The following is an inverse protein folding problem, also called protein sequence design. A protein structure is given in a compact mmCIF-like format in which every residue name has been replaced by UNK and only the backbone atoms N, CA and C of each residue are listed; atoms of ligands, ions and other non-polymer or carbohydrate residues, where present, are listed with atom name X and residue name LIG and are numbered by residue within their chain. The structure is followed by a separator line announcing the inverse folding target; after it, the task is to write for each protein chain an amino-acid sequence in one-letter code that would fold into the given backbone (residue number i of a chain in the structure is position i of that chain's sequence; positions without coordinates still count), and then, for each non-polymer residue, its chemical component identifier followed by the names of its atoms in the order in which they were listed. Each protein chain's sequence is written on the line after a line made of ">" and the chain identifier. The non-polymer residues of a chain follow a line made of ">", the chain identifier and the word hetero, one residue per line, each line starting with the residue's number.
data_IF_803997488502
#
_entry.id   IF_803997488502
#
_cell.length_a   1.000
_cell.length_b   1.000
_cell.length_c   1.000
_cell.angle_alpha   90.00
_cell.angle_beta   90.00
_cell.angle_gamma   90.00
#
_symmetry.space_group_name_H-M   'P 1'
#
loop_
_entity.id
_entity.type
_entity.pdbx_description
1 polymer ?
#
# COMPACT_ATOMS: atom_id res chain seq x y z
N UNK A 1 10.67 -4.81 2.29
CA UNK A 1 10.44 -3.16 3.14
C UNK A 1 10.64 -2.92 4.72
N UNK A 2 11.49 -3.02 5.01
CA UNK A 2 11.44 -2.73 6.22
C UNK A 2 10.59 -1.58 7.01
N UNK A 3 9.66 -2.35 7.74
CA UNK A 3 8.33 -1.32 7.67
C UNK A 3 8.58 0.35 8.44
N UNK A 4 9.87 0.28 8.96
CA UNK A 4 10.43 1.64 9.49
C UNK A 4 10.62 2.57 7.96
N UNK A 5 10.65 2.26 6.95
CA UNK A 5 11.34 2.82 5.72
C UNK A 5 10.18 3.21 5.37
N UNK A 6 9.57 4.86 4.61
CA UNK A 6 9.04 5.54 4.07
C UNK A 6 9.36 5.37 2.41
N UNK A 7 10.80 5.03 1.97
CA UNK A 7 10.97 5.08 0.51
C UNK A 7 12.18 4.19 0.28
N UNK A 8 11.69 2.68 -0.22
CA UNK A 8 12.94 1.76 -0.48
C UNK A 8 13.65 2.74 -1.69
N UNK A 9 15.28 2.33 -1.03
CA UNK A 9 16.54 2.71 -1.66
C UNK A 9 16.67 4.13 -1.09
N UNK A 10 17.93 4.74 -1.69
CA UNK A 10 18.10 6.29 -1.69
C UNK A 10 18.09 7.01 -2.98
N UNK A 11 17.21 7.19 -2.84
CA UNK A 11 16.37 7.80 -4.55
C UNK A 11 16.57 9.57 -3.92
N UNK A 12 17.36 10.05 -5.08
CA UNK A 12 17.78 11.67 -5.08
C UNK A 12 16.13 12.37 -5.54
N UNK A 13 15.08 11.54 -6.08
CA UNK A 13 14.37 12.31 -7.21
C UNK A 13 13.27 13.10 -5.82
N UNK A 14 13.02 14.39 -6.78
CA UNK A 14 12.14 15.49 -5.94
C UNK A 14 10.90 14.81 -5.70
N UNK A 15 10.31 15.65 -4.67
CA UNK A 15 8.77 15.24 -4.37
C UNK A 15 7.55 15.41 -5.20
N UNK A 16 8.05 16.13 -6.08
CA UNK A 16 7.53 17.38 -6.98
C UNK A 16 7.58 16.69 -8.08
N UNK A 17 8.69 15.27 -8.55
CA UNK A 17 8.75 14.71 -9.36
C UNK A 17 7.03 13.79 -9.42
N UNK A 18 7.02 13.26 -10.96
CA UNK A 18 6.14 11.99 -10.83
C UNK A 18 6.82 11.15 -10.50
N UNK A 19 4.92 10.60 -9.32
CA UNK A 19 4.92 9.67 -9.00
C UNK A 19 3.43 8.83 -9.38
N UNK A 20 3.32 7.06 -9.39
CA UNK A 20 2.29 6.81 -9.78
C UNK A 20 2.04 6.20 -8.53
N UNK A 21 0.47 6.48 -8.01
CA UNK A 21 0.62 5.74 -6.53
C UNK A 21 -0.31 4.67 -6.90
N UNK A 22 -0.34 3.69 -6.71
CA UNK A 22 -1.17 2.07 -7.26
C UNK A 22 -2.06 1.46 -5.78
N UNK A 23 -3.00 0.89 -6.46
CA UNK A 23 -3.86 0.00 -5.07
C UNK A 23 -4.26 -1.18 -6.13
N UNK A 24 -4.13 -2.63 -5.61
CA UNK A 24 -4.75 -3.61 -6.50
C UNK A 24 -5.50 -4.30 -5.60
N UNK A 25 -6.73 -4.54 -6.08
CA UNK A 25 -7.95 -5.56 -5.67
C UNK A 25 -7.18 -7.09 -6.27
N UNK A 26 -7.18 -8.08 -5.19
CA UNK A 26 -7.05 -9.21 -5.92
C UNK A 26 -7.81 -10.39 -5.35
N UNK A 27 -7.17 -11.71 -5.68
CA UNK A 27 -7.98 -13.07 -5.25
C UNK A 27 -8.25 -13.46 -3.72
N UNK A 28 -6.58 -12.74 -3.31
CA UNK A 28 -6.39 -12.78 -2.04
C UNK A 28 -4.62 -12.40 -1.81
N UNK A 29 -4.40 -12.70 -0.73
CA UNK A 29 -3.43 -12.10 -0.51
C UNK A 29 -1.60 -13.20 -0.53
N UNK A 30 -2.29 -14.48 -0.88
CA UNK A 30 -1.24 -15.23 -1.06
C UNK A 30 -0.50 -15.37 -2.57
N UNK A 31 0.58 -14.31 -2.58
CA UNK A 31 1.28 -14.24 -3.74
C UNK A 31 1.76 -15.11 -4.36
N UNK A 32 1.75 -16.79 -4.50
CA UNK A 32 2.08 -17.82 -5.15
C UNK A 32 0.67 -18.34 -5.80
N UNK A 33 -0.67 -18.27 -4.70
CA UNK A 33 -1.80 -18.37 -5.76
C UNK A 33 -2.82 -17.81 -6.27
N UNK A 34 -2.94 -16.11 -5.48
CA UNK A 34 -4.07 -15.33 -5.34
C UNK A 34 -3.43 -14.59 -6.58
N UNK A 35 -4.31 -14.21 -7.76
CA UNK A 35 -3.99 -12.89 -8.44
C UNK A 35 -4.70 -11.64 -8.25
N UNK A 36 -3.94 -10.78 -9.25
CA UNK A 36 -4.85 -9.15 -9.66
C UNK A 36 -5.81 -9.35 -10.12
N UNK A 37 -7.10 -8.53 -9.30
CA UNK A 37 -8.29 -8.78 -9.94
C UNK A 37 -8.84 -7.25 -10.77
N UNK A 38 -8.32 -6.21 -9.78
CA UNK A 38 -8.28 -4.61 -10.43
C UNK A 38 -7.20 -3.82 -10.02
N UNK A 39 -6.49 -3.04 -11.15
CA UNK A 39 -5.21 -2.49 -10.99
C UNK A 39 -6.21 -0.60 -10.71
N UNK A 40 -5.91 -0.23 -9.97
CA UNK A 40 -6.16 1.14 -9.63
C UNK A 40 -4.72 1.93 -9.66
N UNK A 41 -4.35 2.90 -10.98
CA UNK A 41 -2.94 3.64 -10.51
C UNK A 41 -3.68 4.94 -10.88
N UNK A 42 -3.07 5.92 -10.33
CA UNK A 42 -3.22 7.65 -10.84
C UNK A 42 -1.47 8.03 -10.57
N UNK A 43 -1.73 8.84 -11.94
CA UNK A 43 -0.34 9.42 -11.83
C UNK A 43 -0.43 11.19 -11.37
N UNK A 44 0.44 10.77 -10.44
CA UNK A 44 0.78 12.75 -9.69
C UNK A 44 1.90 13.37 -10.06
N UNK A 45 1.91 14.58 -10.61
CA UNK A 45 3.18 16.11 -10.00
C UNK A 45 2.74 17.01 -9.11
N UNK A 46 4.17 17.51 -8.99
CA UNK A 46 3.97 18.40 -8.23
C UNK A 46 2.66 18.46 -6.62
N UNK A 47 2.13 17.41 -6.77
CA UNK A 47 0.88 17.32 -6.03
C UNK A 47 -0.44 17.54 -6.78
N UNK A 48 -0.28 17.63 -7.96
CA UNK A 48 -1.61 17.32 -8.90
C UNK A 48 -1.42 15.96 -9.93
N UNK A 49 -2.46 15.60 -9.53
CA UNK A 49 -3.30 14.33 -10.43
C UNK A 49 -3.52 14.81 -11.58
N UNK A 50 -2.62 13.79 -12.76
CA UNK A 50 -2.41 13.95 -14.20
C UNK A 50 -2.99 13.44 -14.87
N UNK A 51 -2.91 11.72 -14.69
CA UNK A 51 -3.45 10.87 -15.52
C UNK A 51 -3.91 9.58 -14.19
N UNK A 52 -5.04 8.61 -15.00
CA UNK A 52 -5.58 7.83 -13.88
C UNK A 52 -5.59 6.18 -14.97
N UNK A 53 -5.14 5.16 -14.66
CA UNK A 53 -5.07 3.76 -14.97
C UNK A 53 -6.41 3.25 -14.10
N UNK A 54 -7.41 2.31 -15.04
CA UNK A 54 -8.20 1.82 -13.89
C UNK A 54 -8.44 0.72 -14.96
N UNK A 55 -8.20 -0.84 -14.66
CA UNK A 55 -8.43 -1.94 -14.93
C UNK A 55 -8.65 -3.12 -14.46
N UNK A 56 -10.33 -3.39 -14.71
CA UNK A 56 -10.39 -5.08 -14.17
C UNK A 56 -10.03 -5.91 -15.36
N UNK A 57 -9.03 -7.05 -14.55
CA UNK A 57 -8.05 -8.35 -14.48
C UNK A 57 -8.63 -8.99 -14.40
N UNK A 58 -8.80 -10.46 -15.48
CA UNK A 58 -9.42 -11.70 -15.50
C UNK A 58 -8.07 -12.62 -14.83
N UNK A 59 -8.46 -13.03 -13.55
CA UNK A 59 -7.54 -14.06 -13.00
C UNK A 59 -7.50 -15.40 -13.04
N UNK A 60 -8.39 -15.64 -14.25
CA UNK A 60 -8.56 -17.38 -15.24
C UNK A 60 -9.02 -18.36 -13.79
N UNK A 61 -9.38 -17.89 -11.90
CA UNK A 61 -9.57 -18.61 -11.09
C UNK A 61 -11.02 -17.62 -10.92
N UNK A 62 -11.66 -18.95 -10.25
CA UNK A 62 -13.11 -18.60 -9.72
C UNK A 62 -12.77 -17.71 -8.39
N UNK A 63 -13.83 -16.16 -7.56
CA UNK A 63 -13.20 -15.39 -6.59
C UNK A 63 -14.11 -16.26 -5.67
N UNK A 64 -13.41 -16.29 -4.08
CA UNK A 64 -13.91 -16.91 -3.45
C UNK A 64 -15.01 -15.94 -2.81
N UNK A 65 -16.23 -15.90 -2.25
CA UNK A 65 -17.38 -15.30 -1.89
C UNK A 65 -17.40 -13.76 -1.33
N UNK A 66 -15.82 -14.16 -0.26
CA UNK A 66 -15.46 -12.97 0.29
C UNK A 66 -14.92 -11.73 -0.40
N UNK A 67 -14.20 -12.47 -1.35
CA UNK A 67 -13.36 -11.25 -2.11
C UNK A 67 -14.27 -10.21 -2.58
N UNK A 68 -15.92 -10.89 -3.26
CA UNK A 68 -16.83 -10.39 -3.90
C UNK A 68 -17.44 -9.64 -2.89
N UNK A 69 -17.74 -10.13 -1.77
CA UNK A 69 -17.74 -9.45 -0.58
C UNK A 69 -17.16 -8.07 -0.59
N UNK A 70 -16.33 -7.77 -0.40
CA UNK A 70 -15.45 -6.88 0.12
C UNK A 70 -15.11 -5.93 -0.87
N UNK A 71 -15.09 -6.25 -2.17
CA UNK A 71 -14.59 -5.72 -3.60
C UNK A 71 -16.14 -5.23 -4.20
N UNK A 72 -17.07 -5.84 -4.49
CA UNK A 72 -18.43 -5.75 -5.40
C UNK A 72 -17.69 -6.13 -6.57
N UNK A 73 -16.63 -6.72 -6.89
CA UNK A 73 -16.16 -7.55 -7.99
C UNK A 73 -16.86 -9.14 -8.00
N UNK A 74 -17.24 -9.47 -9.38
CA UNK A 74 -17.78 -10.74 -9.65
C UNK A 74 -17.18 -11.68 -10.90
N UNK A 75 -17.42 -12.65 -10.69
CA UNK A 75 -16.64 -12.93 -11.87
C UNK A 75 -16.96 -13.18 -13.28
N UNK A 76 -18.74 -12.74 -13.64
CA UNK A 76 -19.50 -11.98 -14.11
C UNK A 76 -18.34 -11.27 -14.91
N UNK A 77 -18.32 -10.01 -14.11
CA UNK A 77 -17.61 -9.03 -14.10
C UNK A 77 -15.99 -8.98 -15.14
N UNK A 78 -15.58 -10.36 -14.75
CA UNK A 78 -13.99 -10.46 -14.86
C UNK A 78 -14.28 -10.80 -16.40
N UNK A 79 -15.30 -12.08 -16.64
CA UNK A 79 -15.43 -12.98 -17.55
C UNK A 79 -14.57 -12.95 -19.27
N UNK A 80 -14.97 -11.43 -19.68
CA UNK A 80 -14.78 -11.09 -21.08
C UNK A 80 -13.06 -10.24 -20.52
N UNK A 81 -12.69 -9.78 -19.39
CA UNK A 81 -11.87 -8.63 -18.93
C UNK A 81 -10.11 -9.17 -19.41
N UNK A 82 -9.48 -8.51 -19.94
CA UNK A 82 -7.63 -9.09 -20.20
C UNK A 82 -7.07 -9.78 -19.16
N UNK A 83 -6.59 -10.79 -19.09
CA UNK A 83 -5.56 -10.86 -18.24
C UNK A 83 -4.06 -10.33 -17.76
N UNK A 84 -3.60 -10.78 -17.02
CA UNK A 84 -2.50 -9.98 -16.17
C UNK A 84 -1.12 -10.37 -17.22
N UNK A 85 -1.00 -11.02 -18.38
CA UNK A 85 -0.50 -10.98 -19.26
C UNK A 85 -0.16 -9.79 -19.76
N UNK A 86 -1.70 -9.08 -20.35
CA UNK A 86 -2.18 -7.64 -21.23
C UNK A 86 -1.91 -6.56 -20.07
N UNK A 87 -2.45 -6.69 -18.92
CA UNK A 87 -2.80 -5.54 -18.46
C UNK A 87 -1.93 -5.24 -17.51
N UNK A 88 -0.82 -5.85 -16.95
CA UNK A 88 0.27 -5.82 -16.46
C UNK A 88 1.70 -4.94 -17.36
N UNK A 89 1.72 -5.28 -18.45
CA UNK A 89 2.81 -4.68 -18.86
C UNK A 89 2.00 -3.30 -19.59
N UNK A 90 0.54 -2.81 -19.46
CA UNK A 90 0.14 -1.45 -19.70
C UNK A 90 0.31 -0.30 -18.36
N UNK A 91 0.41 -1.49 -17.28
CA UNK A 91 0.68 -0.73 -16.05
C UNK A 91 1.92 -0.19 -15.95
N UNK A 92 3.11 -1.23 -16.26
CA UNK A 92 4.18 -0.72 -16.45
C UNK A 92 4.45 0.56 -17.04
N UNK A 93 4.11 0.61 -18.63
CA UNK A 93 3.70 1.61 -19.36
C UNK A 93 3.63 3.00 -18.75
N UNK A 94 2.72 2.89 -18.05
CA UNK A 94 1.59 3.75 -17.66
C UNK A 94 2.62 4.41 -16.28
N UNK A 95 3.63 3.66 -16.03
CA UNK A 95 4.42 3.62 -14.62
C UNK A 95 5.38 4.64 -15.38
N UNK A 96 5.84 3.60 -16.49
CA UNK A 96 7.28 4.49 -17.07
C UNK A 96 8.51 4.07 -16.13
N UNK A 97 9.21 5.60 -15.73
CA UNK A 97 10.60 6.09 -14.91
C UNK A 97 9.92 6.31 -13.36
N UNK A 98 8.57 6.84 -13.03
CA UNK A 98 8.20 6.90 -12.22
C UNK A 98 8.34 6.14 -10.95
N UNK A 99 9.00 7.40 -9.91
CA UNK A 99 8.77 5.87 -8.49
C UNK A 99 6.96 5.97 -8.11
N UNK A 100 7.35 4.75 -7.24
CA UNK A 100 5.35 3.88 -7.35
C UNK A 100 5.28 4.86 -5.62
N UNK A 101 3.99 4.69 -5.34
CA UNK A 101 3.15 5.02 -4.06
C UNK A 101 2.42 3.62 -4.16
N UNK A 102 1.61 3.45 -2.95
CA UNK A 102 1.07 2.64 -2.10
C UNK A 102 -0.03 2.86 -0.42
N UNK A 103 -0.64 2.42 -0.05
CA UNK A 103 -0.98 2.56 1.28
C UNK A 103 -0.87 1.09 1.63
N UNK A 104 0.43 0.79 2.75
CA UNK A 104 0.54 -0.20 3.35
C UNK A 104 1.68 -0.88 2.01
N UNK A 105 2.38 -0.41 1.25
CA UNK A 105 3.03 -0.61 0.05
C UNK A 105 3.67 -1.88 -0.04
N UNK A 106 4.19 -2.50 0.97
CA UNK A 106 4.47 -3.99 1.44
C UNK A 106 3.11 -4.89 0.73
N UNK A 107 1.86 -4.87 0.25
CA UNK A 107 1.02 -5.32 0.04
C UNK A 107 1.27 -5.78 -1.55
N UNK A 108 0.71 -4.39 -2.04
CA UNK A 108 0.81 -4.43 -3.41
C UNK A 108 1.97 -4.30 -4.64
N UNK A 109 3.53 -3.85 -3.75
CA UNK A 109 4.61 -4.19 -4.36
C UNK A 109 4.83 -5.87 -4.64
N UNK A 110 4.29 -6.79 -3.24
CA UNK A 110 3.89 -8.12 -3.08
C UNK A 110 3.78 -8.97 -4.41
N UNK A 111 2.26 -8.12 -4.39
CA UNK A 111 1.11 -8.59 -5.65
C UNK A 111 1.82 -8.21 -6.77
N UNK A 112 2.67 -7.00 -7.21
CA UNK A 112 2.80 -6.80 -8.48
C UNK A 112 4.13 -7.57 -9.01
N UNK A 113 5.23 -7.75 -8.04
CA UNK A 113 6.63 -8.07 -8.10
C UNK A 113 6.20 -9.71 -8.74
N UNK A 114 4.82 -10.29 -8.24
CA UNK A 114 4.81 -11.58 -8.17
C UNK A 114 3.90 -11.99 -9.50
N UNK A 115 3.27 -11.05 -9.93
CA UNK A 115 2.74 -10.61 -11.55
C UNK A 115 3.59 -11.05 -12.26
N UNK A 116 4.66 -9.20 -12.23
CA UNK A 116 6.26 -9.72 -12.89
C UNK A 116 6.74 -10.79 -12.95
N UNK A 117 7.22 -11.47 -12.07
CA UNK A 117 7.65 -12.96 -11.83
C UNK A 117 7.23 -14.21 -13.00
N UNK A 118 5.66 -13.86 -13.29
CA UNK A 118 5.13 -14.81 -14.00
C UNK A 118 5.14 -14.66 -15.40
N UNK A 119 5.40 -12.79 -15.64
CA UNK A 119 5.70 -12.88 -16.99
C UNK A 119 7.15 -12.72 -17.15
N UNK A 120 8.45 -13.32 -16.16
CA UNK A 120 9.78 -12.84 -16.51
C UNK A 120 9.97 -11.92 -16.33
N UNK A 121 9.65 -11.21 -15.81
CA UNK A 121 9.88 -9.10 -15.32
C UNK A 121 10.64 -9.35 -14.17
N UNK A 122 10.91 -7.87 -13.97
CA UNK A 122 11.88 -7.54 -12.77
C UNK A 122 10.55 -6.61 -12.54
N UNK A 123 10.73 -5.69 -10.99
CA UNK A 123 10.62 -4.29 -10.83
C UNK A 123 11.25 -3.65 -9.92
N UNK A 124 12.48 -2.39 -10.42
CA UNK A 124 13.10 -1.65 -9.57
C UNK A 124 13.72 -0.32 -9.30
N UNK A 125 11.90 0.13 -9.41
CA UNK A 125 11.35 1.72 -9.16
C UNK A 125 11.33 1.80 -7.47
N UNK A 126 11.45 2.81 -6.88
CA UNK A 126 11.64 3.13 -5.51
C UNK A 126 9.62 2.93 -4.94
N UNK A 127 9.57 2.43 -3.92
CA UNK A 127 8.07 2.31 -3.33
C UNK A 127 8.04 2.93 -2.52
N UNK A 128 7.48 4.16 -1.67
CA UNK A 128 6.86 4.98 -1.07
C UNK A 128 5.52 4.11 -0.53
N UNK A 129 5.90 4.38 0.65
CA UNK A 129 4.94 3.42 1.55
C UNK A 129 3.80 4.67 2.44
N UNK A 130 2.51 5.18 1.79
CA UNK A 130 1.67 6.42 2.86
C UNK A 130 1.79 6.21 3.51
N UNK A 131 1.63 4.34 3.97
CA UNK A 131 0.98 4.38 5.34
C UNK A 131 2.27 4.36 6.34
N UNK A 132 3.56 4.32 6.44
CA UNK A 132 4.39 4.46 6.96
C UNK A 132 4.52 6.11 6.84
N UNK A 133 4.73 6.79 5.73
CA UNK A 133 4.65 8.25 5.88
C UNK A 133 3.38 9.02 6.88
N UNK A 134 2.59 8.45 7.13
CA UNK A 134 1.35 8.91 7.84
C UNK A 134 1.49 8.61 9.24
N UNK A 135 2.10 7.85 9.33
CA UNK A 135 2.38 7.02 10.81
C UNK A 135 3.54 8.17 11.51
N UNK A 136 4.20 8.80 10.66
CA UNK A 136 5.55 9.80 10.91
C UNK A 136 5.35 11.30 11.08
N UNK A 137 4.14 11.74 9.89
CA UNK A 137 3.79 13.02 10.21
C UNK A 137 2.12 13.27 10.84
N UNK A 138 1.68 11.91 10.92
CA UNK A 138 0.47 12.12 11.76
C UNK A 138 0.56 11.55 12.67
N UNK A 139 1.23 11.46 14.24
CA UNK A 139 1.55 11.10 15.37
C UNK A 139 0.76 10.39 16.34
N UNK A 140 -0.81 11.65 16.00
CA UNK A 140 -1.56 11.79 17.17
C UNK A 140 -3.01 11.26 16.35
N UNK A 141 -2.97 10.09 15.31
CA UNK A 141 -4.28 9.56 14.82
C UNK A 141 -4.15 7.36 15.40
N UNK A 142 -5.11 7.90 16.20
CA UNK A 142 -5.11 6.16 16.85
C UNK A 142 -5.49 4.78 15.82
N UNK A 143 -5.37 5.17 14.55
CA UNK A 143 -5.63 4.59 13.43
C UNK A 143 -5.05 5.16 11.56
N UNK A 144 -4.65 4.15 11.22
CA UNK A 144 -3.80 4.38 10.00
C UNK A 144 -4.37 3.81 9.16
N UNK A 145 -5.36 3.10 9.03
CA UNK A 145 -6.36 2.86 7.75
C UNK A 145 -6.58 3.94 7.15
N UNK A 146 -6.35 3.67 5.73
CA UNK A 146 -6.60 4.74 4.81
C UNK A 146 -8.00 5.61 5.03
N UNK A 147 -8.81 5.43 5.30
CA UNK A 147 -10.44 6.04 5.81
C UNK A 147 -9.91 6.93 7.28
N UNK A 148 -9.18 6.51 7.81
CA UNK A 148 -8.79 7.14 9.35
C UNK A 148 -7.85 8.24 8.46
N UNK A 149 -6.66 8.33 7.91
CA UNK A 149 -5.89 9.36 7.12
C UNK A 149 -6.76 10.27 6.21
N UNK A 150 -7.78 9.75 5.18
CA UNK A 150 -8.11 10.67 4.51
C UNK A 150 -9.13 11.33 5.22
N UNK A 151 -9.65 10.91 6.56
CA UNK A 151 -10.74 11.78 7.20
C UNK A 151 -9.54 12.66 7.98
N UNK A 152 -8.76 12.20 8.35
CA UNK A 152 -7.46 13.61 9.30
C UNK A 152 -7.29 14.42 8.41
N UNK A 153 -6.93 14.06 6.87
CA UNK A 153 -6.05 15.18 5.82
C UNK A 153 -7.43 15.32 5.06
N UNK A 154 -8.94 15.21 5.70
CA UNK A 154 -10.09 16.30 4.71
C UNK A 154 -10.10 15.66 3.34
N UNK A 155 -9.44 14.54 2.95
CA UNK A 155 -10.03 13.69 1.52
C UNK A 155 -11.26 12.92 1.86
N UNK A 156 -11.48 12.89 0.59
CA UNK A 156 -13.19 11.99 0.27
C UNK A 156 -12.64 10.90 -0.20
N UNK A 157 -12.77 9.87 0.69
CA UNK A 157 -13.19 8.78 -0.03
C UNK A 157 -14.31 7.91 -0.22
N UNK A 158 -14.45 7.45 -1.56
CA UNK A 158 -15.94 7.64 -2.22
C UNK A 158 -15.91 6.35 -2.47
N UNK A 159 -16.48 5.14 -2.56
CA UNK A 159 -16.81 3.78 -2.83
C UNK A 159 -15.51 3.25 -2.84
N UNK A 160 -14.84 2.90 -1.13
CA UNK A 160 -13.76 2.39 -0.43
C UNK A 160 -14.08 0.72 -1.49
N UNK A 161 -12.86 0.17 -1.74
CA UNK A 161 -12.14 -1.20 -1.86
C UNK A 161 -12.79 -1.30 -3.52
N UNK A 162 -12.78 -0.10 -4.55
CA UNK A 162 -12.34 0.20 -6.14
C UNK A 162 -10.92 0.46 -6.02
N UNK A 163 -10.11 0.04 -6.42
CA UNK A 163 -8.82 0.51 -6.61
C UNK A 163 -8.64 1.42 -7.04
N UNK A 164 -9.42 2.11 -8.34
CA UNK A 164 -8.90 2.94 -8.58
C UNK A 164 -9.24 4.42 -7.59
N UNK A 165 -10.18 4.10 -7.10
CA UNK A 165 -10.82 5.22 -5.70
C UNK A 165 -10.25 5.14 -4.98
N UNK A 166 -9.35 3.86 -4.23
CA UNK A 166 -8.26 4.07 -2.80
C UNK A 166 -7.17 4.19 -3.74
N UNK A 167 -6.51 4.41 -4.79
CA UNK A 167 -5.57 5.27 -5.24
C UNK A 167 -5.79 6.88 -5.52
N UNK A 168 -6.82 7.11 -5.85
CA UNK A 168 -7.16 8.60 -6.08
C UNK A 168 -6.93 9.27 -4.41
N UNK A 169 -7.59 8.72 -3.82
CA UNK A 169 -7.49 8.85 -2.19
C UNK A 169 -5.98 9.10 -1.99
N UNK A 170 -5.49 7.94 -2.09
CA UNK A 170 -4.21 8.00 -1.79
C UNK A 170 -3.44 8.73 -1.88
N UNK A 171 -3.32 9.46 -3.34
CA UNK A 171 -2.56 10.22 -4.51
C UNK A 171 -3.02 11.47 -3.45
N UNK A 172 -4.16 11.84 -3.37
CA UNK A 172 -4.46 13.32 -2.46
C UNK A 172 -4.21 13.03 -1.19
N UNK A 173 -4.29 11.80 -0.54
CA UNK A 173 -3.42 12.03 0.56
C UNK A 173 -1.75 12.20 0.82
N UNK A 174 -1.39 11.85 -0.12
CA UNK A 174 0.01 11.89 0.01
C UNK A 174 0.50 13.43 -0.66
N UNK A 175 -0.35 14.05 -2.08
CA UNK A 175 -0.11 15.17 -1.70
C UNK A 175 -0.50 16.45 -0.70
N UNK A 176 -1.44 15.94 0.33
CA UNK A 176 -1.33 16.72 1.24
C UNK A 176 0.03 16.48 2.63
N UNK A 177 0.46 15.18 2.64
CA UNK A 177 1.45 14.95 2.79
C UNK A 177 2.81 15.18 2.56
N UNK A 178 3.03 15.28 1.67
CA UNK A 178 4.30 16.21 1.10
C UNK A 178 4.20 17.97 0.93
N UNK A 179 3.14 18.26 1.09
CA UNK A 179 2.89 19.81 1.42
C UNK A 179 3.65 19.86 3.18
N UNK A 180 2.82 19.63 3.79
CA UNK A 180 3.41 18.90 5.28
C UNK A 180 4.46 18.62 5.51
N UNK A 181 5.48 18.20 4.93
CA UNK A 181 7.09 17.35 4.24
C UNK A 181 8.04 18.36 4.30
N UNK A 182 7.11 19.16 3.27
CA UNK A 182 7.99 20.92 2.87
C UNK A 182 8.21 21.66 3.85
N UNK A 183 6.68 22.23 4.40
CA UNK A 183 6.33 23.38 4.86
C UNK A 183 6.77 23.14 6.51
N UNK A 184 7.16 22.23 7.09
CA UNK A 184 7.39 21.63 8.71
C UNK A 184 8.79 21.30 8.80
N UNK A 185 9.75 20.78 7.59
CA UNK A 185 10.44 20.23 7.47
C UNK A 185 11.52 20.48 6.39
N UNK A 186 11.24 21.17 5.68
CA UNK A 186 11.97 21.75 4.50
C UNK A 186 12.23 20.83 3.13
N UNK A 187 11.92 19.61 3.58
CA UNK A 187 12.06 18.31 2.43
C UNK A 187 11.61 18.57 1.22
N UNK A 188 12.94 18.21 0.51
CA UNK A 188 12.71 18.12 -1.40
C UNK A 188 12.90 16.99 -1.70
N UNK A 189 13.34 16.00 -1.52
CA UNK A 189 13.82 14.58 -1.98
C UNK A 189 12.91 13.81 -1.29
N UNK A 190 12.49 12.63 -1.85
CA UNK A 190 11.94 11.15 -1.58
C UNK A 190 12.53 10.51 -0.53
N UNK A 191 14.63 10.52 -0.81
CA UNK A 191 14.95 10.41 1.10
C UNK A 191 14.97 10.61 1.83
N UNK A 192 14.47 12.36 1.76
CA UNK A 192 14.43 13.18 3.82
C UNK A 192 13.51 12.54 3.93
N UNK A 193 12.46 11.97 3.44
CA UNK A 193 11.28 11.52 4.23
C UNK A 193 11.77 10.05 4.86
N UNK A 194 13.11 9.93 4.76
CA UNK A 194 13.22 8.37 5.72
C UNK A 194 13.86 9.20 6.92
N UNK A 195 14.53 10.29 6.72
CA UNK A 195 14.92 11.22 8.06
C UNK A 195 13.94 11.21 8.95
N UNK A 196 12.45 11.01 8.96
CA UNK A 196 11.59 11.68 10.05
C UNK A 196 11.30 10.70 10.90
N UNK A 197 11.57 11.18 12.22
CA UNK A 197 11.42 10.21 13.23
C UNK A 197 10.17 10.19 13.66
N UNK A 198 9.86 8.70 13.73
CA UNK A 198 8.75 8.16 14.44
C UNK A 198 7.76 8.68 15.27
N UNK A 199 6.65 9.53 15.25
CA UNK A 199 5.88 9.56 16.23
C UNK A 199 5.86 7.76 17.25
N UNK A 200 5.85 8.21 18.92
CA UNK A 200 5.87 6.90 19.61
C UNK A 200 5.13 5.85 19.48
N UNK A 201 4.82 4.71 18.60
CA UNK A 201 4.56 3.90 18.66
C UNK A 201 5.56 3.33 18.60
N UNK A 202 6.11 2.64 20.02
CA UNK A 202 7.46 1.90 20.37
C UNK A 202 7.58 0.87 19.40
N UNK A 203 8.67 0.39 18.65
CA UNK A 203 9.41 -0.37 17.90
C UNK A 203 8.38 -1.79 18.59
N UNK A 204 7.33 -2.19 17.46
CA UNK A 204 7.00 -3.71 17.97
C UNK A 204 7.78 -5.02 17.18
N UNK A 205 8.51 -5.38 18.03
CA UNK A 205 9.26 -6.79 18.18
C UNK A 205 8.26 -7.86 17.85
N UNK A 206 8.68 -8.75 16.94
CA UNK A 206 7.80 -10.15 16.93
C UNK A 206 8.48 -11.22 18.30
N UNK A 207 8.12 -11.66 19.08
CA UNK A 207 8.85 -12.46 20.21
C UNK A 207 8.02 -13.77 19.53
N UNK A 208 8.40 -14.92 19.55
CA UNK A 208 8.44 -15.97 19.51
C UNK A 208 8.29 -16.61 20.77
N UNK A 209 7.48 -17.07 22.19
CA UNK A 209 7.64 -17.60 23.05
C UNK A 209 7.16 -18.89 23.19
N UNK A 210 8.76 -19.32 23.12
CA UNK A 210 8.39 -21.37 23.15
C UNK A 210 8.36 -21.95 24.62
N UNK A 211 6.79 -22.53 24.90
CA UNK A 211 7.09 -22.72 26.55
C UNK A 211 7.67 -24.38 26.51
N UNK A 212 8.54 -24.88 27.52
CA UNK A 212 9.20 -26.06 27.60
C UNK A 212 8.66 -26.48 29.33
N UNK A 213 7.57 -26.00 29.77
CA UNK A 213 7.01 -26.31 30.96
C UNK A 213 5.64 -25.70 31.26
N UNK A 214 4.69 -26.85 32.37
CA UNK A 214 3.10 -26.37 32.11
C UNK A 214 3.71 -25.49 33.13
N UNK A 215 4.56 -24.49 34.25
CA UNK A 215 4.49 -23.47 34.48
C UNK A 215 4.43 -22.28 34.04
N UNK A 216 5.40 -22.62 32.76
CA UNK A 216 6.04 -21.49 31.23
C UNK A 216 5.22 -21.75 30.90
N UNK A 217 3.86 -22.29 30.36
CA UNK A 217 2.24 -22.25 29.67
C UNK A 217 1.34 -21.22 30.97
N UNK A 218 1.21 -21.71 31.78
CA UNK A 218 0.38 -21.15 33.07
C UNK A 218 1.25 -18.99 32.57
N UNK A 219 2.34 -19.11 32.36
CA UNK A 219 2.96 -17.77 32.57
C UNK A 219 3.03 -16.91 31.15
N UNK A 220 2.80 -18.05 30.36
CA UNK A 220 2.72 -17.30 29.20
C UNK A 220 0.93 -17.11 28.89
N UNK A 221 0.03 -18.00 29.37
CA UNK A 221 -1.30 -17.20 28.91
C UNK A 221 -1.46 -16.16 30.27
N UNK A 222 -0.80 -15.90 31.17
CA UNK A 222 -1.16 -14.74 32.03
C UNK A 222 -0.30 -13.39 31.07
N UNK A 223 0.62 -13.88 30.43
CA UNK A 223 1.23 -12.57 29.71
C UNK A 223 0.03 -12.44 28.80
N UNK A 224 -0.24 -13.27 27.85
CA UNK A 224 -1.36 -12.66 26.80
C UNK A 224 -2.45 -12.19 27.45
N UNK A 225 -2.69 -13.06 28.33
CA UNK A 225 -3.84 -11.69 28.97
C UNK A 225 -4.12 -10.31 29.46
N UNK A 226 -2.63 -9.97 29.55
CA UNK A 226 -2.19 -9.13 30.01
C UNK A 226 -2.39 -8.51 28.99
N UNK A 227 -1.24 -8.25 28.01
CA UNK A 227 -1.81 -7.36 26.75
C UNK A 227 -2.71 -7.43 25.97
N UNK A 228 -3.88 -8.02 26.79
CA UNK A 228 -5.62 -8.37 25.82
C UNK A 228 -6.35 -7.11 26.34
N UNK A 229 -6.13 -6.81 27.83
CA UNK A 229 -6.67 -6.14 29.15
C UNK A 229 -6.46 -4.75 28.91
N UNK A 230 -4.93 -4.33 28.65
CA UNK A 230 -4.76 -2.99 28.53
C UNK A 230 -5.05 -2.32 26.96
#
# INVERSE_FOLDING_TARGET
>A
IDETQVVTDEDDRSIDDTIVVLDFESTGLDTLKDRVIEIGAVKMTGGTLVDTLSILVNPKIPLRPKITEITGITDMMLADKETAETAIPKLMDFIGDAAIAAHNAACDGKLLKAELRRLGREFNAPILDTLSLSRKLLPELKSFKLKSVCKALSVSLKNAHRAVHDATATAYCLAKMFKIAKEEHGFTKLSDLNTLKGGAIGESYHVILLVKSQEGLVNLNRLVSIGHLD
#
